data_IF_922547686378
#
_entry.id   IF_922547686378
#
_cell.length_a   1.000
_cell.length_b   1.000
_cell.length_c   1.000
_cell.angle_alpha   90.00
_cell.angle_beta   90.00
_cell.angle_gamma   90.00
#
_symmetry.space_group_name_H-M   'P 1'
#
loop_
_entity.id
_entity.type
_entity.pdbx_description
1 polymer ?
#
# COMPACT_ATOMS: atom_id res chain seq x y z
N UNK A 1 1.36 22.56 -22.27
CA UNK A 1 0.38 21.19 -22.03
C UNK A 1 0.65 20.25 -23.50
N UNK A 2 0.81 18.95 -23.23
CA UNK A 2 0.67 17.87 -24.18
C UNK A 2 -0.62 17.49 -23.55
N UNK A 3 -1.31 17.57 -25.21
CA UNK A 3 -2.90 17.01 -25.05
C UNK A 3 -2.75 16.28 -24.54
N UNK A 4 -3.39 15.57 -23.08
CA UNK A 4 -3.94 14.24 -22.72
C UNK A 4 -4.76 13.68 -22.94
N UNK A 5 -4.59 12.79 -23.82
CA UNK A 5 -5.68 12.04 -24.37
C UNK A 5 -6.66 11.38 -23.64
N UNK A 6 -6.59 11.37 -22.19
CA UNK A 6 -7.70 11.01 -21.46
C UNK A 6 -8.62 12.10 -20.64
N UNK A 7 -8.02 13.39 -20.83
CA UNK A 7 -8.93 14.72 -20.72
C UNK A 7 -9.77 15.19 -21.94
N UNK A 8 -11.05 14.88 -21.57
CA UNK A 8 -12.14 15.72 -22.45
C UNK A 8 -11.60 16.95 -23.12
N UNK A 9 -12.02 17.16 -23.89
CA UNK A 9 -11.87 19.10 -24.54
C UNK A 9 -12.39 19.69 -23.99
N UNK A 10 -13.34 19.53 -23.34
CA UNK A 10 -13.88 20.64 -22.56
C UNK A 10 -13.64 20.99 -21.05
N UNK A 11 -13.33 19.88 -20.28
CA UNK A 11 -12.15 19.84 -19.57
C UNK A 11 -10.60 20.53 -19.54
N UNK A 12 -10.20 19.90 -20.70
CA UNK A 12 -8.89 20.69 -21.31
C UNK A 12 -8.90 21.78 -21.17
N UNK A 13 -9.87 22.88 -21.91
CA UNK A 13 -9.89 23.81 -22.22
C UNK A 13 -10.31 24.96 -20.63
N UNK A 14 -11.46 24.23 -19.98
CA UNK A 14 -11.55 25.21 -18.49
C UNK A 14 -10.05 24.64 -17.53
N UNK A 15 -9.18 24.23 -17.82
CA UNK A 15 -7.95 23.86 -17.22
C UNK A 15 -7.36 25.15 -17.93
N UNK A 16 -7.33 24.71 -18.57
CA UNK A 16 -6.08 26.24 -19.83
C UNK A 16 -6.79 27.27 -19.75
N UNK A 17 -7.99 27.27 -19.72
CA UNK A 17 -8.51 28.79 -19.03
C UNK A 17 -8.79 29.90 -17.83
N UNK A 18 -8.12 28.47 -16.72
CA UNK A 18 -8.08 28.80 -14.94
C UNK A 18 -9.23 28.68 -14.57
N UNK A 19 -10.65 28.15 -15.25
CA UNK A 19 -12.01 27.98 -14.79
C UNK A 19 -12.43 26.89 -14.09
N UNK A 20 -10.80 26.01 -14.54
CA UNK A 20 -11.14 24.43 -13.93
C UNK A 20 -9.45 23.94 -12.86
N UNK A 21 -9.31 23.76 -11.81
CA UNK A 21 -8.10 23.45 -11.77
C UNK A 21 -8.02 22.00 -12.24
N UNK A 22 -6.90 21.38 -12.42
CA UNK A 22 -6.35 20.25 -13.04
C UNK A 22 -6.49 19.36 -12.04
N UNK A 23 -6.65 19.41 -10.83
CA UNK A 23 -6.93 18.62 -9.37
C UNK A 23 -8.17 18.15 -9.57
N UNK A 24 -8.96 19.25 -9.72
CA UNK A 24 -10.33 18.60 -9.58
C UNK A 24 -11.20 17.61 -11.07
N UNK A 25 -10.62 17.85 -11.94
CA UNK A 25 -10.73 17.10 -13.64
C UNK A 25 -10.47 16.19 -13.63
N UNK A 26 -9.29 15.47 -12.74
CA UNK A 26 -8.34 14.29 -12.66
C UNK A 26 -9.24 13.66 -11.82
N UNK A 27 -9.82 14.26 -10.36
CA UNK A 27 -10.74 13.80 -9.62
C UNK A 27 -12.27 13.11 -10.37
N UNK A 28 -12.53 13.81 -11.18
CA UNK A 28 -13.69 13.43 -11.55
C UNK A 28 -14.08 12.44 -12.40
N UNK A 29 -12.76 12.54 -13.52
CA UNK A 29 -12.47 11.29 -14.95
C UNK A 29 -12.57 10.32 -13.93
N UNK A 30 -11.17 10.05 -12.59
CA UNK A 30 -10.77 8.75 -11.71
C UNK A 30 -12.43 7.81 -11.13
N UNK A 31 -13.32 9.35 -10.71
CA UNK A 31 -14.26 8.88 -10.20
C UNK A 31 -15.23 8.14 -11.12
N UNK A 32 -15.71 8.35 -12.60
CA UNK A 32 -15.97 7.93 -13.56
C UNK A 32 -15.71 6.49 -14.00
N UNK A 33 -14.39 6.33 -14.12
CA UNK A 33 -13.56 5.05 -14.16
C UNK A 33 -13.51 3.99 -13.07
N UNK A 34 -13.70 4.30 -11.83
CA UNK A 34 -14.03 3.54 -10.30
C UNK A 34 -15.68 2.96 -11.16
N UNK A 35 -16.99 3.86 -11.33
CA UNK A 35 -17.60 3.66 -11.48
C UNK A 35 -17.89 3.02 -12.63
N UNK A 36 -17.65 2.92 -13.88
CA UNK A 36 -17.57 2.44 -14.97
C UNK A 36 -17.06 0.85 -14.75
N UNK A 37 -15.76 0.67 -14.34
CA UNK A 37 -14.92 -0.22 -14.16
C UNK A 37 -15.96 -1.90 -12.97
N UNK A 38 -17.09 -0.65 -12.44
CA UNK A 38 -17.83 -1.64 -11.58
C UNK A 38 -17.20 -1.95 -10.62
N UNK A 39 -15.89 -1.45 -10.19
CA UNK A 39 -15.05 -1.56 -8.44
C UNK A 39 -16.23 -0.39 -7.70
N UNK A 40 -16.69 0.62 -7.77
CA UNK A 40 -17.57 0.88 -6.78
C UNK A 40 -19.07 1.07 -7.08
N UNK A 41 -20.41 1.35 -6.38
CA UNK A 41 -21.81 1.87 -6.90
C UNK A 41 -21.59 3.59 -6.69
N UNK A 42 -20.69 4.16 -5.74
CA UNK A 42 -20.46 5.13 -4.93
C UNK A 42 -18.94 5.45 -5.14
N UNK A 43 -18.71 7.30 -4.87
CA UNK A 43 -17.20 7.43 -4.85
C UNK A 43 -17.91 8.68 -3.81
N UNK A 44 -17.53 8.43 -1.93
CA UNK A 44 -17.92 9.17 -1.21
C UNK A 44 -16.64 10.76 -0.69
N UNK A 45 -15.38 10.16 -1.42
CA UNK A 45 -14.44 11.09 -1.11
C UNK A 45 -12.93 10.13 -1.31
N UNK A 46 -12.01 11.16 -0.48
CA UNK A 46 -10.86 10.75 -1.01
C UNK A 46 -9.76 10.92 0.70
N UNK A 47 -9.51 9.29 0.62
CA UNK A 47 -9.04 9.28 2.01
C UNK A 47 -7.59 9.77 2.37
N UNK A 48 -6.87 9.54 0.78
CA UNK A 48 -5.36 9.74 0.57
C UNK A 48 -4.82 9.97 -0.53
N UNK A 49 -4.05 11.27 -0.43
CA UNK A 49 -3.63 11.65 -2.43
C UNK A 49 -2.26 11.44 -1.93
N UNK A 50 -1.39 10.42 -2.75
CA UNK A 50 -0.22 9.72 -2.76
C UNK A 50 0.48 10.38 -4.04
N UNK A 51 2.21 10.13 -4.17
CA UNK A 51 2.46 11.18 -4.95
C UNK A 51 2.54 9.39 -6.47
N UNK A 52 1.82 8.31 -5.93
CA UNK A 52 2.52 7.53 -7.03
C UNK A 52 0.59 6.32 -7.14
N UNK A 53 -0.30 6.67 -6.09
CA UNK A 53 -1.76 6.32 -5.93
C UNK A 53 -2.37 7.23 -5.18
N UNK A 54 -3.87 7.44 -5.40
CA UNK A 54 -4.62 8.01 -4.52
C UNK A 54 -5.75 6.96 -3.91
N UNK A 55 -6.20 7.22 -2.95
CA UNK A 55 -7.30 6.52 -1.94
C UNK A 55 -8.60 7.01 -1.87
N UNK A 56 -9.50 6.14 -2.26
CA UNK A 56 -10.62 6.45 -2.07
C UNK A 56 -11.34 5.75 -1.07
N UNK A 57 -12.48 6.51 -0.43
CA UNK A 57 -13.51 6.17 0.29
C UNK A 57 -14.84 6.02 -1.37
N UNK A 58 -15.41 4.79 -0.61
CA UNK A 58 -16.59 4.44 -1.88
C UNK A 58 -17.24 2.86 -1.35
N UNK A 59 -18.38 3.03 -1.67
CA UNK A 59 -19.42 2.45 -1.77
C UNK A 59 -19.38 1.13 -2.46
N UNK A 60 -19.65 -0.44 -1.99
CA UNK A 60 -20.27 -1.31 -3.32
C UNK A 60 -21.10 -1.74 -2.17
N UNK A 61 -22.06 -1.65 -3.14
CA UNK A 61 -23.91 -3.00 -2.13
C UNK A 61 -24.05 -1.71 -1.34
N UNK A 62 -23.99 -0.62 -0.73
CA UNK A 62 -24.48 -0.12 1.13
C UNK A 62 -23.02 -0.73 1.79
N UNK A 63 -21.69 -1.23 1.32
CA UNK A 63 -20.80 -1.63 2.07
C UNK A 63 -19.42 -0.71 1.93
N UNK A 64 -18.98 -0.12 2.77
CA UNK A 64 -17.61 0.89 2.97
C UNK A 64 -16.39 0.29 2.31
N UNK A 65 -16.15 0.30 1.17
CA UNK A 65 -14.82 0.33 0.84
C UNK A 65 -13.69 1.10 0.03
N UNK A 66 -12.47 0.84 0.31
CA UNK A 66 -11.63 1.76 -0.41
C UNK A 66 -11.07 1.16 -1.51
N UNK A 67 -10.72 2.63 -2.38
CA UNK A 67 -10.31 1.64 -3.76
C UNK A 67 -9.14 2.83 -4.20
N UNK A 68 -7.96 1.83 -4.63
CA UNK A 68 -6.60 2.42 -4.51
C UNK A 68 -6.43 2.71 -6.24
N UNK A 69 -6.14 3.86 -6.29
CA UNK A 69 -6.11 4.06 -7.86
C UNK A 69 -4.56 4.55 -7.94
N UNK A 70 -3.43 4.13 -8.79
CA UNK A 70 -2.31 4.65 -9.45
C UNK A 70 -2.09 5.55 -10.54
N UNK A 71 -1.52 6.40 -10.31
CA UNK A 71 -1.93 7.75 -10.91
C UNK A 71 -1.06 7.14 -12.28
N UNK A 72 -1.21 7.69 -13.49
CA UNK A 72 -1.04 7.56 -14.96
C UNK A 72 0.30 7.77 -15.10
N UNK A 73 0.30 9.21 -14.06
CA UNK A 73 1.75 9.64 -14.54
C UNK A 73 2.68 9.97 -13.06
N UNK A 74 3.54 9.71 -13.41
CA UNK A 74 4.64 10.08 -12.12
C UNK A 74 4.88 11.32 -12.16
N UNK A 75 4.99 12.29 -11.72
CA UNK A 75 5.88 13.82 -11.65
C UNK A 75 6.97 13.48 -10.75
N UNK A 76 7.86 13.47 -11.40
CA UNK A 76 9.20 13.17 -10.13
C UNK A 76 9.62 14.85 -9.96
N UNK A 77 9.56 14.84 -9.13
CA UNK A 77 9.89 16.33 -8.49
C UNK A 77 11.23 16.96 -9.34
N UNK A 78 11.86 16.33 -9.70
CA UNK A 78 13.31 16.73 -10.70
C UNK A 78 13.27 16.63 -11.77
N UNK A 79 11.62 16.72 -13.04
CA UNK A 79 11.24 16.85 -14.14
C UNK A 79 12.15 14.96 -15.14
N UNK A 80 11.85 13.90 -14.05
CA UNK A 80 11.60 12.91 -14.54
C UNK A 80 10.58 12.37 -15.99
N UNK A 81 11.01 11.55 -16.80
CA UNK A 81 10.35 11.51 -18.03
C UNK A 81 8.97 10.57 -17.41
N UNK A 82 7.91 10.87 -18.21
CA UNK A 82 6.47 10.30 -17.74
C UNK A 82 6.80 8.66 -17.52
N UNK A 83 6.10 8.05 -17.08
CA UNK A 83 6.18 6.67 -16.70
C UNK A 83 4.99 6.13 -17.81
N UNK A 84 5.21 5.09 -18.57
CA UNK A 84 4.57 4.71 -19.57
C UNK A 84 3.25 3.97 -19.02
N UNK A 85 2.07 3.96 -19.78
CA UNK A 85 0.59 3.83 -18.95
C UNK A 85 0.64 2.38 -18.72
N UNK A 86 1.54 1.74 -19.67
CA UNK A 86 1.86 -0.14 -19.18
C UNK A 86 2.32 -0.18 -17.51
N UNK A 87 3.16 0.49 -17.02
CA UNK A 87 3.96 0.00 -16.11
C UNK A 87 2.71 0.72 -14.61
N UNK A 88 1.34 1.33 -14.92
CA UNK A 88 1.02 1.82 -13.67
C UNK A 88 -0.13 0.21 -13.41
N UNK A 89 -0.79 -0.20 -14.53
CA UNK A 89 -1.03 -1.48 -14.23
C UNK A 89 -0.76 -2.59 -14.33
N UNK A 90 0.62 -2.62 -14.33
CA UNK A 90 1.45 -3.36 -13.48
C UNK A 90 1.74 -3.60 -11.56
N UNK A 91 1.86 -2.16 -11.48
CA UNK A 91 2.20 -1.84 -10.08
C UNK A 91 0.90 -2.50 -9.72
N UNK A 92 -0.73 -2.13 -10.06
CA UNK A 92 -1.98 -2.03 -9.13
C UNK A 92 -1.35 -4.04 -8.95
N UNK A 93 -1.58 -4.35 -9.96
CA UNK A 93 -1.46 -5.99 -10.35
C UNK A 93 -0.33 -6.47 -9.15
N UNK A 94 0.79 -6.14 -9.22
CA UNK A 94 1.72 -6.18 -8.50
C UNK A 94 1.48 -6.16 -6.91
N UNK A 95 0.56 -4.93 -6.38
CA UNK A 95 0.34 -4.63 -5.05
C UNK A 95 -0.95 -5.70 -4.36
N UNK A 96 -1.98 -5.48 -5.54
CA UNK A 96 -2.72 -6.30 -5.66
C UNK A 96 -2.57 -7.92 -5.31
N UNK A 97 -1.70 -8.79 -5.92
CA UNK A 97 -1.53 -9.93 -6.01
C UNK A 97 -0.61 -10.08 -4.45
N UNK A 98 0.46 -9.00 -3.45
CA UNK A 98 1.19 -9.37 -3.36
C UNK A 98 0.06 -8.89 -1.78
N UNK A 99 -0.92 -7.88 -1.31
CA UNK A 99 -1.89 -8.02 -0.46
C UNK A 99 -2.51 -9.21 -0.43
N UNK A 100 -3.36 -10.09 -1.70
CA UNK A 100 -4.09 -11.00 -1.81
C UNK A 100 -3.56 -12.42 -1.15
N UNK A 101 -2.12 -12.43 -1.44
CA UNK A 101 -0.96 -13.47 -0.69
C UNK A 101 -0.98 -13.12 0.95
N UNK A 102 -0.92 -12.36 0.75
CA UNK A 102 -0.44 -11.68 2.66
C UNK A 102 -2.05 -11.66 3.34
N UNK A 103 -2.73 -11.84 2.38
CA UNK A 103 -4.48 -11.62 3.58
C UNK A 103 -4.80 -13.25 3.47
N UNK A 104 -4.56 -13.81 2.40
CA UNK A 104 -4.81 -15.57 2.42
C UNK A 104 -3.98 -15.84 3.51
N UNK A 105 -2.67 -15.93 3.49
CA UNK A 105 -1.43 -16.10 4.90
C UNK A 105 -1.68 -15.59 6.51
N UNK A 106 -3.13 -14.93 5.82
CA UNK A 106 -3.92 -14.51 7.71
C UNK A 106 -3.06 -13.36 8.01
N UNK A 107 -2.10 -12.54 7.46
CA UNK A 107 -1.76 -11.43 7.98
C UNK A 107 -2.91 -10.29 7.54
N UNK A 108 -2.89 -9.09 8.77
CA UNK A 108 -3.79 -8.00 8.82
C UNK A 108 -3.24 -7.52 7.83
N UNK A 109 -3.85 -7.57 6.46
CA UNK A 109 -3.59 -6.39 5.40
C UNK A 109 -5.39 -5.79 5.01
N UNK A 110 -5.71 -4.55 4.60
CA UNK A 110 -7.06 -4.83 3.72
C UNK A 110 -7.60 -6.05 3.13
N UNK A 111 -8.46 -6.71 3.28
CA UNK A 111 -8.66 -7.71 2.55
C UNK A 111 -9.20 -7.04 0.64
N UNK A 112 -8.56 -7.61 -0.18
CA UNK A 112 -8.44 -7.43 -1.52
C UNK A 112 -9.66 -7.71 -2.16
N UNK A 113 -10.33 -6.83 -3.16
CA UNK A 113 -11.72 -7.15 -3.59
C UNK A 113 -11.56 -7.75 -5.08
N UNK A 114 -11.32 -6.59 -5.73
CA UNK A 114 -11.38 -6.57 -7.44
C UNK A 114 -10.49 -5.50 -8.05
N UNK A 115 -9.58 -6.09 -8.83
CA UNK A 115 -8.46 -5.55 -9.80
C UNK A 115 -9.32 -4.84 -10.89
N UNK A 116 -9.33 -3.79 -11.52
CA UNK A 116 -9.25 -2.98 -12.88
C UNK A 116 -8.24 -2.33 -13.44
N UNK A 117 -7.42 -2.57 -14.42
CA UNK A 117 -6.05 -1.61 -14.88
C UNK A 117 -5.57 -1.46 -13.70
N UNK A 118 -5.50 0.00 -13.33
CA UNK A 118 -4.23 0.82 -12.80
C UNK A 118 -5.58 1.27 -11.39
N UNK A 119 -6.26 0.36 -10.89
CA UNK A 119 -7.71 0.36 -9.50
C UNK A 119 -7.43 -0.73 -9.34
N UNK A 120 -7.79 -1.09 -8.03
CA UNK A 120 -8.29 -2.02 -7.22
C UNK A 120 -9.29 -1.72 -5.79
N UNK A 121 -9.72 -2.63 -5.42
CA UNK A 121 -11.06 -2.81 -5.11
C UNK A 121 -10.29 -2.86 -3.25
N UNK A 122 -10.42 -2.94 -1.92
CA UNK A 122 -10.30 -4.07 -0.66
C UNK A 122 -11.00 -3.30 0.24
N UNK A 123 -10.91 -3.68 1.42
CA UNK A 123 -11.81 -3.76 2.77
C UNK A 123 -10.79 -2.07 3.18
N UNK A 124 -12.39 -1.46 3.29
CA UNK A 124 -12.33 -0.11 3.79
C UNK A 124 -11.80 -0.29 5.23
N UNK A 125 -11.00 -0.03 6.27
CA UNK A 125 -10.33 0.34 7.65
C UNK A 125 -10.79 1.68 8.17
N UNK A 126 -11.72 1.68 8.74
CA UNK A 126 -12.24 2.96 9.81
C UNK A 126 -13.65 2.96 10.11
N UNK A 127 -13.96 4.04 10.85
CA UNK A 127 -15.44 4.02 11.20
C UNK A 127 -16.75 4.91 10.83
N UNK A 128 -17.21 5.36 11.90
CA UNK A 128 -18.39 6.59 11.46
C UNK A 128 -17.61 8.13 11.51
N UNK A 129 -16.27 7.74 12.37
CA UNK A 129 -15.65 9.29 12.39
C UNK A 129 -14.10 9.15 11.60
N UNK A 130 -14.21 8.62 10.72
CA UNK A 130 -13.32 8.45 9.43
C UNK A 130 -12.48 7.17 9.62
N UNK A 131 -10.99 7.54 8.19
CA UNK A 131 -10.16 6.28 7.91
C UNK A 131 -9.36 5.86 9.49
N UNK A 132 -9.17 4.61 9.41
CA UNK A 132 -8.16 4.39 10.49
C UNK A 132 -7.04 5.23 10.27
N UNK A 133 -6.40 5.84 11.58
CA UNK A 133 -4.73 6.34 11.34
C UNK A 133 -3.66 5.63 11.02
N UNK A 134 -3.12 6.39 10.47
CA UNK A 134 -1.53 5.62 10.80
C UNK A 134 -1.13 5.31 12.20
N UNK A 135 -0.10 4.58 12.56
CA UNK A 135 0.76 4.60 13.52
C UNK A 135 1.93 5.80 13.92
N UNK A 136 2.10 6.69 12.63
CA UNK A 136 2.90 7.42 12.99
C UNK A 136 2.08 8.67 13.42
N UNK A 137 0.69 8.59 13.12
CA UNK A 137 0.00 10.01 13.29
C UNK A 137 -1.02 9.64 14.93
N UNK A 138 -0.68 8.62 15.59
CA UNK A 138 -1.03 8.25 16.77
C UNK A 138 -0.29 8.15 18.21
N UNK A 139 -0.66 8.25 19.47
CA UNK A 139 -0.18 7.98 20.45
C UNK A 139 -0.50 7.10 20.90
N UNK A 140 -0.07 5.50 21.52
CA UNK A 140 -0.09 4.43 21.62
C UNK A 140 -0.52 4.46 23.72
N UNK A 141 -1.02 3.45 23.87
CA UNK A 141 -1.84 3.72 25.50
C UNK A 141 -0.32 2.77 26.00
N UNK A 142 -0.42 1.78 25.12
CA UNK A 142 0.68 0.39 25.48
C UNK A 142 1.42 0.12 24.16
N UNK A 143 2.61 0.75 24.19
CA UNK A 143 3.61 0.74 23.02
C UNK A 143 4.09 -0.41 23.09
N UNK A 144 4.39 -1.21 23.91
CA UNK A 144 4.88 -2.66 24.35
C UNK A 144 3.86 -3.75 23.86
N UNK A 145 2.70 -3.56 24.42
CA UNK A 145 1.72 -4.39 23.53
C UNK A 145 1.80 -3.81 21.94
N UNK A 146 1.79 -3.11 21.44
CA UNK A 146 1.53 -2.55 19.66
C UNK A 146 2.91 -3.19 19.57
N UNK A 147 4.14 -2.73 19.54
CA UNK A 147 5.04 -3.47 19.34
C UNK A 147 5.02 -4.70 19.21
N UNK A 148 4.56 -5.40 20.21
CA UNK A 148 4.31 -7.04 20.19
C UNK A 148 3.47 -7.35 19.06
N UNK A 149 2.49 -6.76 18.69
CA UNK A 149 1.43 -6.94 17.82
C UNK A 149 1.80 -6.79 16.42
N UNK A 150 2.77 -5.88 16.43
CA UNK A 150 3.20 -5.50 14.87
C UNK A 150 4.72 -6.26 14.44
N UNK A 151 5.11 -6.74 15.56
CA UNK A 151 6.06 -8.12 15.23
C UNK A 151 5.62 -9.19 14.87
N UNK A 152 4.42 -9.69 15.51
CA UNK A 152 3.90 -10.67 14.98
C UNK A 152 3.15 -10.93 13.69
N UNK A 153 2.81 -9.36 13.39
CA UNK A 153 2.31 -9.01 11.98
C UNK A 153 3.81 -9.08 10.63
N UNK A 154 4.56 -8.72 11.19
CA UNK A 154 5.22 -9.05 10.57
C UNK A 154 6.02 -10.71 10.23
N UNK A 155 6.27 -11.27 11.47
CA UNK A 155 6.33 -12.44 11.37
C UNK A 155 5.23 -13.16 10.16
N UNK A 156 4.19 -12.67 10.65
CA UNK A 156 2.72 -14.09 9.52
C UNK A 156 3.18 -12.71 8.10
N UNK A 157 3.42 -11.84 7.67
CA UNK A 157 3.67 -11.59 6.01
C UNK A 157 4.97 -12.50 5.80
N UNK A 158 5.60 -12.65 6.16
CA UNK A 158 7.11 -13.42 6.38
C UNK A 158 6.46 -14.57 5.91
N UNK A 159 5.53 -15.64 7.03
CA UNK A 159 5.07 -17.28 7.06
C UNK A 159 4.13 -17.27 5.26
N UNK A 160 3.62 -15.85 5.04
CA UNK A 160 3.06 -15.66 3.34
C UNK A 160 3.65 -15.76 2.28
N UNK A 161 5.25 -15.51 2.70
CA UNK A 161 6.04 -15.23 1.31
C UNK A 161 6.36 -13.74 1.15
N UNK A 162 6.05 -13.07 2.00
CA UNK A 162 5.67 -11.60 1.80
C UNK A 162 6.42 -10.78 2.54
N UNK A 163 7.20 -9.95 2.02
CA UNK A 163 8.36 -8.90 3.03
C UNK A 163 7.79 -7.66 2.60
N UNK A 164 7.23 -6.93 3.10
CA UNK A 164 7.17 -5.74 3.30
C UNK A 164 8.53 -5.28 2.85
N UNK A 165 8.87 -4.16 1.94
CA UNK A 165 9.79 -3.30 1.60
C UNK A 165 10.05 -2.20 1.88
N UNK A 166 9.23 -1.50 2.55
CA UNK A 166 8.68 -0.30 2.63
C UNK A 166 7.66 0.01 3.90
N UNK A 167 8.49 -1.02 5.01
CA UNK A 167 7.93 -0.89 6.41
C UNK A 167 8.22 0.62 7.21
N UNK A 168 6.97 1.28 7.53
CA UNK A 168 7.65 2.21 8.15
C UNK A 168 6.01 2.56 9.37
N UNK A 169 6.36 3.66 10.30
CA UNK A 169 5.09 4.06 10.86
C UNK A 169 3.83 4.60 9.92
N UNK A 170 4.21 4.90 8.86
CA UNK A 170 3.08 5.49 7.58
C UNK A 170 2.43 4.82 6.90
N UNK A 171 3.03 3.22 7.06
CA UNK A 171 2.67 2.17 6.18
C UNK A 171 1.71 1.15 6.89
N UNK A 172 1.53 1.18 8.20
CA UNK A 172 0.80 0.45 9.63
C UNK A 172 -0.28 1.92 10.04
N UNK A 173 -1.16 0.95 9.52
CA UNK A 173 -2.87 1.50 10.72
C UNK A 173 -3.19 1.01 11.74
N UNK A 174 -3.81 1.94 12.56
CA UNK A 174 -4.24 1.61 13.91
C UNK A 174 -5.86 1.39 13.84
N UNK A 175 -6.04 0.03 13.49
CA UNK A 175 -7.60 0.10 13.87
C UNK A 175 -7.96 -1.20 14.63
N UNK A 176 -8.88 -0.36 15.55
CA UNK A 176 -9.49 -1.61 16.92
C UNK A 176 -8.32 -2.24 17.63
N UNK A 177 -7.45 -1.18 17.81
CA UNK A 177 -6.57 -1.69 18.64
C UNK A 177 -5.04 -2.73 18.25
N UNK A 178 -5.52 -3.16 16.50
CA UNK A 178 -4.67 -3.48 15.93
C UNK A 178 -3.51 -3.36 14.67
N UNK A 179 -2.81 -3.51 14.79
CA UNK A 179 -1.70 -2.96 13.58
C UNK A 179 -2.13 -3.61 12.05
N UNK A 180 -2.33 -2.97 10.88
CA UNK A 180 -2.95 -3.39 9.75
C UNK A 180 -1.86 -2.40 8.55
N UNK A 181 -1.04 -3.45 7.79
CA UNK A 181 -0.49 -3.15 6.78
C UNK A 181 -1.03 -2.67 5.72
N UNK A 182 -0.32 -1.66 5.12
CA UNK A 182 -0.86 -1.00 3.83
C UNK A 182 0.39 -0.33 2.70
N UNK A 183 0.29 -1.01 1.54
CA UNK A 183 1.19 -0.35 0.75
C UNK A 183 2.02 -1.14 0.60
N UNK A 184 1.83 -2.48 -0.39
CA UNK A 184 2.69 -3.48 -0.42
C UNK A 184 3.31 -3.81 -1.81
N UNK A 185 2.88 -2.44 -2.82
CA UNK A 185 3.63 -2.38 -3.90
C UNK A 185 4.58 -2.72 -4.11
N UNK A 186 5.73 -2.50 -3.28
CA UNK A 186 7.05 -2.99 -3.47
C UNK A 186 7.72 -4.20 -2.47
N UNK A 187 6.45 -4.56 -1.88
CA UNK A 187 6.91 -6.04 -1.07
C UNK A 187 7.82 -6.89 -1.98
N UNK A 188 8.44 -7.66 -1.85
CA UNK A 188 9.17 -8.72 -2.31
C UNK A 188 8.11 -10.47 -1.66
N UNK A 189 8.05 -11.07 -3.07
CA UNK A 189 7.52 -12.13 -2.78
C UNK A 189 8.71 -13.55 -2.86
N UNK A 190 8.63 -13.60 -1.72
CA UNK A 190 9.58 -14.81 -1.23
C UNK A 190 9.63 -16.02 -2.11
N UNK A 191 8.33 -16.79 -2.10
CA UNK A 191 7.65 -18.19 -2.68
C UNK A 191 7.82 -18.29 -4.69
N UNK A 192 8.39 -17.35 -4.94
CA UNK A 192 8.18 -16.86 -6.02
C UNK A 192 9.68 -18.10 -6.89
N UNK A 193 9.38 -18.84 -8.00
CA UNK A 193 10.08 -19.77 -8.71
C UNK A 193 10.73 -18.67 -9.96
N UNK A 194 11.77 -18.59 -10.38
CA UNK A 194 12.52 -18.42 -11.62
C UNK A 194 13.86 -17.51 -11.50
N UNK A 195 13.76 -16.65 -9.66
CA UNK A 195 15.44 -15.47 -9.28
C UNK A 195 16.04 -16.35 -8.44
N UNK A 196 17.43 -15.88 -8.48
CA UNK A 196 18.31 -16.51 -7.64
C UNK A 196 17.57 -16.75 -5.96
N UNK A 197 17.70 -17.44 -5.66
CA UNK A 197 17.12 -17.65 -4.33
C UNK A 197 17.90 -16.73 -3.26
N UNK A 198 19.68 -17.04 -3.26
CA UNK A 198 20.02 -15.92 -2.59
C UNK A 198 19.96 -14.88 -2.84
N UNK A 199 19.20 -14.33 -3.60
CA UNK A 199 19.16 -12.28 -4.38
C UNK A 199 18.12 -12.29 -3.69
N UNK A 200 17.29 -12.96 -3.73
CA UNK A 200 15.83 -13.05 -2.82
C UNK A 200 15.99 -12.64 -1.57
N UNK A 201 16.86 -13.57 -0.81
CA UNK A 201 16.70 -13.96 0.58
C UNK A 201 17.54 -12.67 1.18
N UNK A 202 18.86 -12.31 0.31
CA UNK A 202 19.46 -10.86 0.74
C UNK A 202 18.54 -9.78 0.95
N UNK A 203 18.03 -9.45 -0.71
CA UNK A 203 17.12 -8.46 -0.46
C UNK A 203 15.94 -8.28 0.29
N UNK A 204 15.36 -9.50 0.68
CA UNK A 204 14.28 -9.98 2.03
C UNK A 204 14.62 -9.61 3.33
N UNK A 205 16.12 -10.18 3.55
CA UNK A 205 16.65 -9.23 4.49
C UNK A 205 16.98 -8.15 4.93
N UNK A 206 17.28 -7.70 3.54
CA UNK A 206 18.18 -5.65 4.05
C UNK A 206 16.26 -5.24 4.29
N UNK A 207 15.66 -5.48 3.14
CA UNK A 207 13.98 -4.97 3.82
C UNK A 207 13.72 -5.35 4.95
N UNK A 208 13.89 -6.05 5.39
CA UNK A 208 13.37 -6.71 7.09
C UNK A 208 14.03 -5.58 7.68
N UNK A 209 15.48 -5.37 7.50
CA UNK A 209 16.40 -4.80 8.65
C UNK A 209 16.17 -3.28 8.50
N UNK A 210 15.70 -2.97 7.48
CA UNK A 210 15.10 -1.38 7.02
C UNK A 210 14.13 -0.87 7.84
N UNK A 211 12.80 -1.93 7.04
CA UNK A 211 11.93 -1.56 8.26
C UNK A 211 11.63 -1.68 9.40
N UNK A 212 12.31 -2.82 9.88
CA UNK A 212 12.42 -2.76 11.70
C UNK A 212 13.48 -1.30 11.90
N UNK A 213 14.27 -0.48 11.21
CA UNK A 213 15.23 -0.24 11.54
C UNK A 213 13.79 1.13 11.86
N UNK A 214 13.04 1.89 10.56
CA UNK A 214 12.24 2.87 10.55
C UNK A 214 11.26 2.30 11.99
N UNK A 215 10.51 1.66 12.01
CA UNK A 215 9.79 1.06 13.30
C UNK A 215 10.56 1.67 14.55
N UNK A 216 11.63 1.14 14.53
CA UNK A 216 12.84 1.16 15.75
C UNK A 216 12.59 2.92 16.11
N UNK A 217 12.93 3.73 14.97
CA UNK A 217 12.78 5.01 15.36
C UNK A 217 11.36 5.71 16.04
N UNK A 218 10.29 5.18 15.34
CA UNK A 218 8.95 5.72 15.94
C UNK A 218 8.60 4.60 17.36
N UNK A 219 9.47 3.42 17.89
CA UNK A 219 9.10 3.15 18.95
C UNK A 219 9.99 3.91 20.01
N UNK A 220 11.38 4.51 19.36
CA UNK A 220 12.06 5.14 20.49
C UNK A 220 11.34 6.10 21.38
N UNK A 221 10.36 7.15 20.63
CA UNK A 221 9.44 8.01 21.52
C UNK A 221 8.94 7.51 22.52
N UNK A 222 9.06 6.20 23.50
CA UNK A 222 8.27 5.64 23.93
C UNK A 222 9.50 4.81 25.17
N UNK A 223 10.63 4.54 24.93
CA UNK A 223 11.73 4.34 25.21
C UNK A 223 11.84 2.95 24.84
N UNK A 224 11.03 2.14 24.05
CA UNK A 224 11.21 0.58 23.70
C UNK A 224 11.98 0.30 22.48
N UNK A 225 12.83 -0.62 23.04
CA UNK A 225 14.19 -0.97 22.32
C UNK A 225 13.90 -2.43 21.48
N UNK A 226 14.07 -2.54 20.42
CA UNK A 226 13.53 -3.95 19.44
C UNK A 226 15.17 -4.80 19.38
N UNK A 227 15.15 -6.15 19.54
CA UNK A 227 16.63 -6.77 19.11
C UNK A 227 16.32 -7.09 17.73
N UNK A 228 16.73 -5.79 16.80
CA UNK A 228 16.42 -6.12 15.35
C UNK A 228 16.91 -7.49 14.58
N UNK A 229 18.35 -7.23 14.83
CA UNK A 229 19.23 -7.97 14.24
C UNK A 229 18.86 -9.78 14.68
N UNK A 230 18.50 -10.36 16.12
CA UNK A 230 17.99 -11.08 16.17
C UNK A 230 16.64 -11.51 15.10
N UNK A 231 15.72 -10.80 15.57
CA UNK A 231 14.59 -10.66 15.31
C UNK A 231 14.75 -11.30 13.45
N UNK A 232 15.48 -10.24 13.07
CA UNK A 232 15.47 -10.48 11.19
C UNK A 232 16.22 -11.88 11.08
N UNK A 233 16.93 -12.11 11.68
CA UNK A 233 18.03 -13.20 11.55
C UNK A 233 16.56 -14.66 12.13
N UNK A 234 15.81 -14.24 12.66
CA UNK A 234 14.64 -15.77 13.09
C UNK A 234 13.74 -15.56 12.17
N UNK A 235 13.44 -14.24 11.24
CA UNK A 235 12.69 -14.09 10.17
C UNK A 235 13.51 -15.00 8.84
N UNK A 236 14.17 -14.92 8.45
CA UNK A 236 15.50 -15.07 7.21
C UNK A 236 15.28 -16.65 7.53
N UNK A 237 15.76 -16.79 8.65
CA UNK A 237 15.90 -18.13 8.65
C UNK A 237 14.47 -19.40 8.79
N UNK A 238 13.32 -18.23 9.21
CA UNK A 238 12.05 -19.27 8.66
C UNK A 238 11.43 -19.55 7.15
N UNK A 239 12.30 -18.26 6.53
CA UNK A 239 12.14 -18.15 4.61
C UNK A 239 12.44 -19.89 4.51
N UNK A 240 13.27 -20.02 4.85
CA UNK A 240 14.18 -21.25 4.48
C UNK A 240 13.23 -22.57 4.03
N UNK A 241 12.03 -22.31 4.55
CA UNK A 241 11.09 -23.44 4.34
C UNK A 241 10.49 -23.06 2.67
N UNK A 242 10.54 -22.02 2.12
CA UNK A 242 10.50 -22.21 0.97
C UNK A 242 11.43 -22.80 -0.09
N UNK A 243 12.32 -23.31 0.03
CA UNK A 243 13.37 -23.50 -0.55
C UNK A 243 14.60 -22.60 -0.73
N UNK A 244 14.17 -21.82 -0.12
CA UNK A 244 15.24 -20.46 -0.59
C UNK A 244 17.10 -20.86 -0.11
N UNK A 245 17.60 -21.58 0.44
CA UNK A 245 18.80 -22.25 0.78
C UNK A 245 19.53 -23.71 0.37
N UNK A 246 18.48 -24.72 -0.58
CA UNK A 246 18.95 -25.68 -1.43
C UNK A 246 19.64 -25.19 -2.35
#
# INVERSE_FOLDING_TARGET
MPNDPYLDASVAWRIKSGTLDFHEAGYHTTIEAMLSAGLATEVTGLISAGKEADVYLAGYKGAPIAVKVYRLYRTSHRGGRPIKQDSTGWLAAQEYEMTRQAWKGGARVPAPARRVENMFSMRYLGDEDGPAPRLNDVELEDPEDFLHKVLAGVETLARAGVVHSDLSAYNVLVHQGEPWFIDLSEAIRVDRIGTSPWQRLNEASAALDHGMRALQVYFRKYGTIMEIESFVSRIVGSLDRFGLLE
#
